data_IF_165520696808
#
_entry.id   IF_165520696808
#
_cell.length_a   1.000
_cell.length_b   1.000
_cell.length_c   1.000
_cell.angle_alpha   90.00
_cell.angle_beta   90.00
_cell.angle_gamma   90.00
#
_symmetry.space_group_name_H-M   'P 1'
#
loop_
_entity.id
_entity.type
_entity.pdbx_description
1 polymer ?
#
# COMPACT_ATOMS: atom_id res chain seq x y z
N UNK A 1 -17.22 11.36 -8.58
CA UNK A 1 -16.73 11.02 -7.58
C UNK A 1 -16.57 11.65 -5.90
N UNK A 2 -16.78 11.37 -4.85
CA UNK A 2 -16.66 12.33 -3.91
C UNK A 2 -15.38 12.25 -3.43
N UNK A 3 -14.86 13.43 -2.50
CA UNK A 3 -13.59 13.10 -2.20
C UNK A 3 -12.95 11.92 -0.99
N UNK A 4 -13.97 11.26 -0.28
CA UNK A 4 -13.53 10.16 0.07
C UNK A 4 -13.15 9.02 -0.56
N UNK A 5 -13.98 8.91 -1.47
CA UNK A 5 -13.78 7.61 -2.48
C UNK A 5 -12.15 7.81 -3.00
N UNK A 6 -11.71 9.26 -3.44
CA UNK A 6 -10.91 9.76 -4.32
C UNK A 6 -9.96 9.62 -3.25
N UNK A 7 -9.70 9.79 -2.03
CA UNK A 7 -8.72 9.36 -0.92
C UNK A 7 -8.29 8.38 -0.60
N UNK A 8 -9.56 7.36 -0.58
CA UNK A 8 -9.50 5.51 -0.44
C UNK A 8 -8.77 4.99 -2.08
N UNK A 9 -9.28 5.78 -2.59
CA UNK A 9 -8.07 4.86 -3.99
C UNK A 9 -6.33 5.47 -4.72
N UNK A 10 -6.30 6.88 -3.58
CA UNK A 10 -5.21 7.35 -3.49
C UNK A 10 -3.91 6.56 -2.10
N UNK A 11 -4.74 6.01 -1.45
CA UNK A 11 -4.21 5.51 -0.28
C UNK A 11 -3.84 3.86 -1.15
N UNK A 12 -4.86 3.32 -1.60
CA UNK A 12 -5.10 2.00 -2.41
C UNK A 12 -3.42 1.82 -3.33
N UNK A 13 -3.85 2.93 -3.90
CA UNK A 13 -2.94 2.79 -4.90
C UNK A 13 -1.05 2.34 -4.38
N UNK A 14 -0.81 2.80 -3.85
CA UNK A 14 0.41 2.43 -2.90
C UNK A 14 0.51 1.12 -2.63
N UNK A 15 -0.58 0.79 -2.09
CA UNK A 15 -0.58 -0.90 -1.87
C UNK A 15 -0.98 -1.72 -3.16
N UNK A 16 -1.70 -1.40 -4.20
CA UNK A 16 -1.85 -2.50 -5.42
C UNK A 16 -2.10 -1.15 -6.30
N UNK A 17 -2.06 -2.44 -7.16
CA UNK A 17 -2.79 -1.32 -9.13
C UNK A 17 -4.08 -1.15 -8.75
N UNK A 18 -4.24 0.04 -8.80
CA UNK A 18 -5.55 0.39 -9.43
C UNK A 18 -5.58 0.05 -10.89
N UNK A 19 -7.57 -0.41 -11.01
CA UNK A 19 -7.94 -1.00 -12.43
C UNK A 19 -7.68 0.75 -13.42
N UNK A 20 -7.91 0.22 -14.82
CA UNK A 20 -7.82 1.62 -15.55
C UNK A 20 -9.02 2.28 -15.23
N UNK A 21 -10.15 2.16 -14.72
CA UNK A 21 -11.64 2.90 -14.74
C UNK A 21 -10.84 3.67 -13.70
N UNK A 22 -10.68 3.46 -12.55
CA UNK A 22 -10.08 3.61 -10.84
C UNK A 22 -9.54 4.72 -11.57
N UNK A 23 -7.96 4.64 -12.20
CA UNK A 23 -7.11 5.74 -12.06
C UNK A 23 -7.70 6.73 -12.91
N UNK A 24 -8.39 6.55 -14.22
CA UNK A 24 -9.45 7.73 -14.81
C UNK A 24 -10.20 8.65 -14.00
N UNK A 25 -10.93 7.53 -13.14
CA UNK A 25 -12.00 8.41 -12.42
C UNK A 25 -10.73 9.52 -11.37
N UNK A 26 -9.84 8.79 -10.41
CA UNK A 26 -8.59 9.32 -10.19
C UNK A 26 -8.54 10.76 -10.31
N UNK A 27 -8.30 9.93 -11.62
CA UNK A 27 -6.89 11.16 -12.35
C UNK A 27 -8.04 12.51 -12.92
N UNK A 28 -9.41 12.59 -13.15
CA UNK A 28 -10.20 13.24 -13.41
C UNK A 28 -11.00 13.94 -12.34
N UNK A 29 -10.27 13.82 -11.08
CA UNK A 29 -10.99 14.12 -9.41
C UNK A 29 -9.73 14.69 -9.09
N UNK A 30 -9.06 14.25 -9.60
CA UNK A 30 -7.34 15.00 -8.67
C UNK A 30 -7.17 16.19 -9.74
N UNK A 31 -7.51 16.62 -10.88
CA UNK A 31 -7.19 17.53 -11.90
C UNK A 31 -8.20 18.71 -11.43
N UNK A 32 -9.64 18.24 -11.02
CA UNK A 32 -10.54 19.70 -10.25
C UNK A 32 -10.75 19.93 -8.72
N UNK A 33 -9.99 18.85 -8.21
CA UNK A 33 -9.70 19.05 -6.69
C UNK A 33 -8.35 19.23 -6.24
N UNK A 34 -8.38 20.85 -5.77
CA UNK A 34 -6.79 20.82 -5.13
C UNK A 34 -6.28 20.43 -4.04
N UNK A 35 -7.32 20.26 -3.08
CA UNK A 35 -7.16 19.27 -1.44
C UNK A 35 -6.81 17.67 -2.02
N UNK A 36 -7.31 17.30 -2.64
CA UNK A 36 -7.09 15.96 -3.11
C UNK A 36 -5.83 15.59 -3.84
N UNK A 37 -5.72 16.73 -5.00
CA UNK A 37 -4.09 16.60 -5.74
C UNK A 37 -2.90 16.75 -4.69
N UNK A 38 -2.97 17.70 -4.17
CA UNK A 38 -2.08 17.70 -2.75
C UNK A 38 -1.90 16.41 -2.08
N UNK A 39 -2.80 15.89 -1.18
CA UNK A 39 -2.62 14.89 -0.60
C UNK A 39 -2.10 13.79 -1.61
N UNK A 40 -2.98 13.51 -2.66
CA UNK A 40 -2.37 12.53 -3.01
C UNK A 40 -0.40 12.81 -3.83
N UNK A 41 0.01 13.57 -3.79
CA UNK A 41 1.37 14.08 -3.75
C UNK A 41 2.08 14.05 -2.99
N UNK A 42 1.52 14.29 -1.45
CA UNK A 42 2.31 14.26 -0.09
C UNK A 42 2.33 12.55 0.16
N UNK A 43 1.38 11.69 -0.28
CA UNK A 43 1.34 10.32 0.04
C UNK A 43 2.52 10.06 -0.49
N UNK A 44 2.42 9.94 -2.06
CA UNK A 44 3.24 9.60 -2.63
C UNK A 44 4.93 10.04 -2.86
N UNK A 45 4.86 10.94 -2.64
CA UNK A 45 6.54 11.06 -1.99
C UNK A 45 6.72 10.30 -0.81
N UNK A 46 6.03 10.57 0.69
CA UNK A 46 6.33 9.94 2.05
C UNK A 46 6.65 7.87 1.12
N UNK A 47 6.00 7.35 0.07
CA UNK A 47 5.92 6.47 -0.03
C UNK A 47 6.79 5.85 -0.86
N UNK A 48 8.03 7.00 -1.61
CA UNK A 48 8.89 6.58 -2.43
C UNK A 48 10.51 7.10 -1.42
N UNK A 49 10.25 7.97 -0.21
CA UNK A 49 11.34 8.19 0.69
C UNK A 49 11.05 6.70 1.33
N UNK A 50 10.38 5.79 1.72
CA UNK A 50 9.99 4.79 2.15
C UNK A 50 10.97 3.50 1.69
N UNK A 51 9.93 3.30 -0.11
CA UNK A 51 10.58 2.18 -1.42
C UNK A 51 12.37 2.55 -1.30
N UNK A 52 12.80 4.06 -0.93
CA UNK A 52 14.18 3.91 -1.33
C UNK A 52 15.20 3.82 -0.31
N UNK A 53 14.48 3.58 1.25
CA UNK A 53 14.69 2.96 2.31
C UNK A 53 15.19 1.57 2.40
N UNK A 54 13.75 0.99 1.99
CA UNK A 54 13.52 -0.32 1.82
C UNK A 54 14.65 -1.05 0.33
N UNK A 55 15.31 0.23 -0.07
CA UNK A 55 15.98 -0.79 -1.52
C UNK A 55 17.51 -0.80 -0.92
N UNK A 56 17.74 -0.12 0.07
CA UNK A 56 18.39 -1.09 0.82
C UNK A 56 18.77 -2.39 1.00
N UNK A 57 19.84 -3.01 0.52
CA UNK A 57 18.91 -4.61 0.37
C UNK A 57 19.10 -4.97 1.69
N UNK A 58 17.89 -5.98 1.94
CA UNK A 58 17.17 -6.22 2.97
C UNK A 58 18.46 -6.80 3.64
N UNK A 59 18.87 -6.34 4.74
CA UNK A 59 19.66 -7.04 6.04
C UNK A 59 18.97 -8.63 5.47
N UNK A 60 19.84 -9.58 5.35
CA UNK A 60 19.57 -10.97 5.19
C UNK A 60 19.11 -11.10 7.16
N UNK A 61 17.90 -10.34 7.07
CA UNK A 61 17.27 -10.47 8.53
C UNK A 61 16.52 -11.70 7.98
N UNK A 62 17.01 -13.43 7.84
CA UNK A 62 16.60 -14.12 7.83
C UNK A 62 15.80 -14.61 9.10
N UNK A 63 14.51 -14.52 9.14
CA UNK A 63 14.16 -14.74 10.50
C UNK A 63 14.48 -15.91 11.01
N UNK A 64 14.64 -15.44 12.69
CA UNK A 64 15.82 -16.58 13.67
C UNK A 64 14.87 -18.15 13.68
N UNK A 65 15.44 -19.08 13.67
CA UNK A 65 14.83 -20.35 13.61
C UNK A 65 13.70 -20.22 14.56
N UNK A 66 13.25 -20.03 15.94
CA UNK A 66 12.75 -19.41 16.69
C UNK A 66 11.68 -19.00 16.15
N UNK A 67 12.17 -18.01 15.55
CA UNK A 67 11.17 -16.51 14.80
C UNK A 67 9.85 -17.52 13.62
N UNK A 68 10.63 -18.51 12.89
CA UNK A 68 9.97 -19.37 11.97
C UNK A 68 8.85 -20.76 12.89
N UNK A 69 9.80 -21.11 13.85
CA UNK A 69 8.70 -21.75 14.77
C UNK A 69 7.54 -21.47 15.07
N UNK A 70 7.39 -20.09 15.81
CA UNK A 70 6.67 -19.11 15.96
C UNK A 70 5.37 -19.06 14.87
N UNK A 71 5.84 -18.37 13.71
CA UNK A 71 5.15 -18.30 13.16
C UNK A 71 4.74 -19.41 12.41
N UNK A 72 5.28 -20.66 11.78
CA UNK A 72 4.70 -22.13 11.53
C UNK A 72 3.65 -22.84 12.40
N UNK A 73 3.67 -22.78 13.98
CA UNK A 73 2.61 -23.21 15.06
C UNK A 73 1.48 -21.80 14.57
N UNK A 74 1.79 -21.15 14.46
CA UNK A 74 0.31 -20.42 14.39
C UNK A 74 -0.58 -20.54 13.00
N UNK A 75 0.32 -20.85 12.30
CA UNK A 75 -0.40 -21.15 10.74
C UNK A 75 -1.04 -22.20 10.31
N UNK A 76 0.42 -23.37 11.33
CA UNK A 76 -0.42 -24.67 11.21
C UNK A 76 -1.78 -24.73 12.01
N UNK A 77 -2.74 -23.83 12.90
CA UNK A 77 -3.62 -24.31 13.79
C UNK A 77 -4.68 -23.47 13.46
N UNK A 78 -4.71 -23.11 12.36
CA UNK A 78 -5.87 -22.52 11.57
C UNK A 78 -6.45 -23.43 10.43
N UNK A 79 -7.67 -23.66 10.91
CA UNK A 79 -9.02 -24.49 10.29
C UNK A 79 -8.94 -23.57 8.52
N UNK A 80 -9.10 -24.18 7.64
CA UNK A 80 -9.11 -23.64 6.19
C UNK A 80 -10.70 -22.25 6.23
N UNK A 81 -10.65 -21.58 5.91
CA UNK A 81 -11.63 -20.65 5.69
C UNK A 81 -12.56 -21.39 5.07
N UNK A 82 -13.79 -21.23 5.61
CA UNK A 82 -15.34 -22.36 5.02
C UNK A 82 -15.61 -21.65 3.76
#
# INVERSE_FOLDING_TARGET
>A
MICRTAVELVCRSVDVRLTRVERMGLAVHTFFCSPCRRFRGELLQLHHLWEADDAAPPSAATLSPEGRERISAAFGQSPPPA
#
